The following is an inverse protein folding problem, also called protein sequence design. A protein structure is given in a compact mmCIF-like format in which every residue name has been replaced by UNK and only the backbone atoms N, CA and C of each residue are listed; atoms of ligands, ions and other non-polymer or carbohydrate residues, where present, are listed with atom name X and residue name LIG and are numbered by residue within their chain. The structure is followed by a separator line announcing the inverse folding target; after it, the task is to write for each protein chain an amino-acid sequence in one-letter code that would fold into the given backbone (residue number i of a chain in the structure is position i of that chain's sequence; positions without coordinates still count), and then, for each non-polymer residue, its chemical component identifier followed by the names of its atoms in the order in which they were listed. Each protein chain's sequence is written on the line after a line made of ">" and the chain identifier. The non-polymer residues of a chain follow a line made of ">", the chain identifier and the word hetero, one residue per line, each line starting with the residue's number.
data_IF_267434383936
#
_entry.id   IF_267434383936
#
_cell.length_a   1.000
_cell.length_b   1.000
_cell.length_c   1.000
_cell.angle_alpha   90.00
_cell.angle_beta   90.00
_cell.angle_gamma   90.00
#
_symmetry.space_group_name_H-M   'P 1'
#
loop_
_entity.id
_entity.type
_entity.pdbx_description
1 polymer ?
#
# COMPACT_ATOMS: atom_id res chain seq x y z
N UNK A 1 -27.37 -9.95 16.18
CA UNK A 1 -26.84 -9.45 15.17
C UNK A 1 -25.83 -9.00 14.89
N UNK A 2 -24.54 -9.01 14.02
CA UNK A 2 -23.27 -8.28 14.08
C UNK A 2 -23.90 -7.47 12.67
N UNK A 3 -23.35 -6.32 12.51
CA UNK A 3 -23.72 -5.40 11.70
C UNK A 3 -22.43 -5.50 11.00
N UNK A 4 -22.50 -5.69 9.80
CA UNK A 4 -20.83 -5.42 8.80
C UNK A 4 -20.12 -4.11 8.98
N UNK A 5 -18.58 -4.82 9.81
CA UNK A 5 -18.17 -3.19 10.03
C UNK A 5 -18.37 -2.28 8.78
N UNK A 6 -18.55 -1.24 8.72
CA UNK A 6 -18.46 -0.03 7.80
C UNK A 6 -17.67 -0.58 6.64
N UNK A 7 -17.99 -0.62 5.01
CA UNK A 7 -17.65 -0.96 4.17
C UNK A 7 -16.19 0.06 3.51
N UNK A 8 -15.59 1.00 4.79
CA UNK A 8 -14.70 1.75 4.34
C UNK A 8 -12.96 1.32 4.78
N UNK A 9 -12.51 1.70 3.48
CA UNK A 9 -10.67 1.77 3.26
C UNK A 9 -10.49 2.09 5.24
N UNK A 10 -9.75 0.81 5.71
CA UNK A 10 -8.93 1.87 6.47
C UNK A 10 -7.44 2.19 6.33
N UNK A 11 -6.27 3.65 6.69
CA UNK A 11 -5.04 3.02 6.74
C UNK A 11 -4.50 2.18 7.43
N UNK A 12 -3.70 1.34 7.42
CA UNK A 12 -2.80 0.93 7.82
C UNK A 12 -1.54 1.14 7.98
N UNK A 13 -0.98 1.60 7.50
CA UNK A 13 0.52 2.63 7.77
C UNK A 13 0.56 3.60 6.88
N UNK A 14 1.64 4.49 6.91
CA UNK A 14 2.08 5.57 6.36
C UNK A 14 3.59 5.89 6.71
N UNK A 15 4.16 6.57 5.90
CA UNK A 15 5.75 6.61 5.67
C UNK A 15 6.09 7.17 5.01
N UNK A 16 7.44 7.94 5.25
CA UNK A 16 8.14 8.43 4.05
C UNK A 16 9.19 7.56 3.22
N UNK A 17 9.90 8.07 2.63
CA UNK A 17 11.03 7.17 2.22
C UNK A 17 11.83 7.02 3.17
N UNK A 18 12.07 5.39 3.55
CA UNK A 18 13.06 4.40 4.29
C UNK A 18 13.71 4.00 3.93
N UNK A 19 14.77 3.16 4.48
CA UNK A 19 15.87 2.53 4.18
C UNK A 19 15.16 0.95 4.35
N UNK A 20 15.68 0.30 3.48
CA UNK A 20 15.29 -1.11 2.25
C UNK A 20 14.34 -1.94 3.70
N UNK A 21 15.13 -1.94 4.47
CA UNK A 21 15.16 -3.21 5.62
C UNK A 21 13.90 -2.57 6.30
N UNK A 22 13.65 -1.01 6.53
CA UNK A 22 12.20 -0.78 7.26
C UNK A 22 10.92 -0.27 6.86
N UNK A 23 11.49 -0.31 5.19
CA UNK A 23 10.16 -0.28 4.09
C UNK A 23 9.64 -2.12 4.09
N UNK A 24 10.47 -2.91 4.41
CA UNK A 24 10.23 -4.48 4.15
C UNK A 24 9.54 -4.82 5.36
N UNK A 25 10.01 -4.42 6.19
CA UNK A 25 9.32 -5.07 7.86
C UNK A 25 7.90 -4.41 7.78
N UNK A 26 7.65 -3.10 7.46
CA UNK A 26 6.38 -2.47 7.19
C UNK A 26 5.47 -2.89 5.99
N UNK A 27 5.96 -3.47 5.25
CA UNK A 27 5.76 -4.36 4.14
C UNK A 27 5.30 -5.47 4.78
N UNK A 28 6.10 -6.52 5.49
CA UNK A 28 5.82 -7.39 5.98
C UNK A 28 4.36 -7.29 6.88
N UNK A 29 4.48 -6.44 7.73
CA UNK A 29 3.41 -6.23 8.41
C UNK A 29 2.02 -5.95 7.79
N UNK A 30 2.45 -5.32 6.64
CA UNK A 30 0.97 -5.10 5.77
C UNK A 30 0.19 -6.30 5.34
N UNK A 31 1.59 -7.34 4.65
CA UNK A 31 1.03 -8.09 4.04
C UNK A 31 0.53 -9.57 4.88
N UNK A 32 0.74 -9.21 6.32
CA UNK A 32 -0.04 -10.13 6.87
C UNK A 32 -1.26 -10.18 7.25
N UNK A 33 -1.43 -8.31 7.71
CA UNK A 33 -2.77 -8.33 7.14
C UNK A 33 -3.50 -8.33 6.53
N UNK A 34 -3.43 -8.95 4.98
CA UNK A 34 -3.74 -8.87 3.70
C UNK A 34 -4.21 -10.49 3.65
N UNK A 35 -3.20 -11.29 4.44
CA UNK A 35 -3.62 -12.23 4.09
C UNK A 35 -4.38 -13.45 5.23
N UNK A 36 -4.66 -12.31 6.65
CA UNK A 36 -5.25 -13.16 7.48
C UNK A 36 -6.75 -12.55 7.17
N UNK A 37 -7.46 -11.77 6.25
CA UNK A 37 -8.72 -11.34 5.61
C UNK A 37 -8.52 -11.18 3.59
N UNK A 38 -9.01 -12.62 3.67
CA UNK A 38 -8.91 -12.29 1.90
C UNK A 38 -9.86 -11.81 1.55
N UNK A 39 -11.08 -11.13 1.71
CA UNK A 39 -11.70 -10.43 1.62
C UNK A 39 -11.38 -9.02 1.30
N UNK A 40 -10.69 -8.60 1.30
CA UNK A 40 -9.56 -7.48 1.36
C UNK A 40 -8.67 -6.88 0.49
N UNK A 41 -8.76 -5.92 -0.36
CA UNK A 41 -7.51 -5.71 -0.94
C UNK A 41 -6.67 -4.63 -0.45
N UNK A 42 -5.60 -4.63 -1.02
CA UNK A 42 -4.14 -3.70 -0.26
C UNK A 42 -4.29 -2.52 -1.52
N UNK A 43 -4.19 -1.22 -0.85
CA UNK A 43 -3.78 -0.08 -1.92
C UNK A 43 -2.66 0.34 -1.01
N UNK A 44 -1.95 0.72 -2.29
CA UNK A 44 -0.52 1.35 -2.21
C UNK A 44 -0.67 2.89 -2.76
N UNK A 45 -0.58 4.15 -2.10
CA UNK A 45 -0.50 4.67 -2.96
C UNK A 45 0.65 5.66 -2.54
N UNK A 46 1.30 5.91 -3.64
CA UNK A 46 2.99 6.66 -3.75
C UNK A 46 2.51 8.10 -4.18
N UNK A 47 2.82 9.11 -3.17
CA UNK A 47 3.06 10.12 -3.45
C UNK A 47 4.54 11.06 -3.55
N UNK A 48 4.38 11.38 -4.80
CA UNK A 48 5.62 12.12 -5.59
C UNK A 48 6.14 12.92 -4.39
N UNK A 49 7.18 13.25 -3.97
CA UNK A 49 8.25 14.65 -3.51
C UNK A 49 8.16 15.74 -4.44
N UNK A 50 7.61 16.96 -4.24
CA UNK A 50 7.83 17.70 -4.84
C UNK A 50 9.08 18.41 -6.19
N UNK A 51 10.19 17.91 -5.29
CA UNK A 51 11.61 17.82 -5.83
C UNK A 51 12.54 16.28 -5.97
N UNK A 52 11.20 15.13 -5.89
CA UNK A 52 11.42 14.15 -6.55
C UNK A 52 11.97 14.15 -8.22
N UNK A 53 12.97 12.73 -8.25
CA UNK A 53 13.53 11.96 -9.44
C UNK A 53 12.59 11.70 -10.38
N UNK A 54 12.88 11.95 -11.52
CA UNK A 54 11.87 11.37 -12.61
C UNK A 54 11.94 9.77 -12.42
N UNK A 55 10.54 9.32 -12.45
CA UNK A 55 10.81 7.64 -12.21
C UNK A 55 10.40 7.12 -11.11
N UNK A 56 10.86 8.46 -10.03
CA UNK A 56 10.76 7.40 -8.29
C UNK A 56 9.83 7.29 -7.93
N UNK A 57 8.59 7.85 -8.20
CA UNK A 57 7.32 6.97 -7.77
C UNK A 57 7.27 5.38 -8.51
N UNK A 58 7.52 5.17 -9.76
CA UNK A 58 7.61 3.84 -10.41
C UNK A 58 8.44 3.48 -10.30
N UNK A 59 9.66 3.48 -10.26
CA UNK A 59 10.77 2.59 -9.41
C UNK A 59 9.87 2.14 -8.26
N UNK A 60 9.78 2.90 -7.08
CA UNK A 60 9.25 2.66 -5.69
C UNK A 60 7.94 2.13 -5.87
N UNK A 61 7.45 2.09 -6.54
CA UNK A 61 5.99 1.01 -6.55
C UNK A 61 5.80 -0.09 -7.11
N UNK A 62 6.91 -0.25 -8.28
CA UNK A 62 7.45 -1.54 -9.12
C UNK A 62 7.57 -2.42 -7.28
N UNK A 63 8.67 -1.83 -6.39
CA UNK A 63 9.65 -2.30 -5.59
C UNK A 63 8.55 -2.68 -4.72
N UNK A 64 8.07 -2.40 -4.15
CA UNK A 64 6.27 -2.53 -3.52
C UNK A 64 5.75 -3.89 -3.77
N UNK A 65 5.27 -3.59 -5.16
CA UNK A 65 4.53 -4.67 -5.53
C UNK A 65 4.93 -6.07 -6.20
N UNK A 66 6.30 -5.78 -6.47
CA UNK A 66 7.37 -7.52 -6.30
C UNK A 66 7.58 -7.95 -5.01
N UNK A 67 7.65 -7.05 -3.95
CA UNK A 67 8.17 -7.79 -2.79
C UNK A 67 6.95 -8.54 -2.26
N UNK A 68 5.64 -7.63 -2.17
CA UNK A 68 4.05 -7.35 -1.45
C UNK A 68 4.04 -9.29 -2.50
N UNK A 69 4.21 -9.13 -3.85
CA UNK A 69 3.37 -10.28 -4.61
C UNK A 69 4.70 -11.59 -4.55
N UNK A 70 6.02 -11.29 -5.32
CA UNK A 70 6.77 -12.35 -5.44
C UNK A 70 7.43 -12.75 -4.01
N UNK A 71 8.22 -11.91 -2.67
CA UNK A 71 8.21 -11.93 -1.27
C UNK A 71 7.30 -12.77 -0.54
N UNK A 72 6.19 -12.11 -0.22
CA UNK A 72 4.84 -12.79 0.59
C UNK A 72 3.77 -13.51 -0.10
N UNK A 73 4.17 -13.59 -1.27
CA UNK A 73 3.25 -14.33 -1.80
C UNK A 73 1.84 -14.12 -2.01
N UNK A 74 1.08 -12.55 -2.19
CA UNK A 74 -0.48 -12.06 -2.41
C UNK A 74 -0.55 -12.09 -3.71
N UNK A 75 -1.51 -12.51 -4.00
CA UNK A 75 -1.93 -12.23 -5.19
C UNK A 75 -2.10 -10.73 -5.47
N UNK A 76 -1.69 -10.90 -6.63
CA UNK A 76 -0.89 -9.45 -7.08
C UNK A 76 -2.79 -8.98 -7.56
N UNK A 77 -3.86 -9.50 -7.92
CA UNK A 77 -4.53 -8.67 -8.48
C UNK A 77 -5.57 -7.98 -7.03
N UNK A 78 -4.92 -8.64 -6.08
CA UNK A 78 -5.41 -7.58 -4.66
C UNK A 78 -4.73 -6.49 -4.41
N UNK A 79 -3.58 -6.19 -4.56
CA UNK A 79 -2.61 -5.06 -4.58
C UNK A 79 -2.99 -3.95 -5.84
N UNK A 80 -3.42 -2.72 -5.41
CA UNK A 80 -3.46 -1.76 -6.28
C UNK A 80 -3.06 -0.60 -6.04
N UNK A 81 -1.98 -0.25 -6.88
CA UNK A 81 -1.21 0.98 -7.07
C UNK A 81 -1.90 2.00 -7.19
N UNK A 82 -1.93 2.99 -6.51
CA UNK A 82 -2.18 4.51 -6.74
C UNK A 82 -1.51 5.54 -6.71
N UNK A 83 -1.01 6.65 -7.95
CA UNK A 83 0.24 7.33 -7.46
C UNK A 83 -1.13 8.49 -7.09
N UNK A 84 -0.70 9.31 -5.87
CA UNK A 84 -1.12 10.58 -5.36
C UNK A 84 -0.72 12.02 -5.97
N UNK A 85 -1.36 12.64 -5.29
CA UNK A 85 -0.87 14.47 -5.09
C UNK A 85 0.74 14.33 -4.76
N UNK A 86 1.12 14.86 -5.56
CA UNK A 86 2.79 15.37 -5.11
C UNK A 86 2.61 16.22 -3.66
N UNK A 87 3.74 15.72 -2.66
CA UNK A 87 3.51 16.19 -1.51
C UNK A 87 4.95 16.69 -1.18
N UNK A 88 5.43 17.47 -0.17
CA UNK A 88 7.12 18.26 0.05
C UNK A 88 7.86 17.19 -0.54
N UNK A 89 7.57 15.60 0.60
CA UNK A 89 8.50 14.84 0.60
C UNK A 89 7.83 13.28 -0.23
N UNK A 90 8.08 12.79 -0.88
CA UNK A 90 7.85 11.40 -0.90
C UNK A 90 7.10 10.96 0.40
N UNK A 91 5.64 10.67 0.14
CA UNK A 91 5.10 9.48 1.08
C UNK A 91 4.44 8.22 0.63
N UNK A 92 4.36 7.18 1.21
CA UNK A 92 4.15 6.04 0.97
C UNK A 92 2.42 5.86 1.77
N UNK A 93 1.51 5.53 1.54
CA UNK A 93 0.20 5.25 1.88
C UNK A 93 -0.16 3.93 1.89
N UNK A 94 -0.49 2.61 3.06
CA UNK A 94 -1.09 1.72 2.64
C UNK A 94 -2.03 1.76 3.31
N UNK A 95 -3.65 1.35 2.85
CA UNK A 95 -4.43 0.96 2.81
C UNK A 95 -5.08 -0.73 2.76
N UNK A 96 -5.95 -0.78 3.64
CA UNK A 96 -6.59 -1.99 3.22
C UNK A 96 -7.87 -1.63 2.99
N UNK A 97 -8.49 -1.98 2.15
CA UNK A 97 -10.12 -2.14 1.68
C UNK A 97 -10.72 -3.40 1.83
N UNK A 98 -12.15 -3.08 1.89
CA UNK A 98 -13.11 -4.18 1.39
C UNK A 98 -12.86 -4.22 -0.10
N UNK A 99 -13.39 -5.76 -0.40
CA UNK A 99 -13.59 -5.79 -1.89
C UNK A 99 -14.91 -4.56 -2.33
N UNK A 100 -14.23 -4.18 -3.67
CA UNK A 100 -15.91 -3.11 -4.17
C UNK A 100 -15.76 -1.88 -3.36
N UNK A 101 -14.68 -1.42 -2.21
CA UNK A 101 -14.33 -0.07 -1.91
C UNK A 101 -12.68 0.83 -2.53
N UNK A 102 -13.35 1.84 -2.15
CA UNK A 102 -11.96 2.77 -2.72
C UNK A 102 -11.35 3.50 -1.55
N UNK A 103 -9.80 3.66 -1.78
CA UNK A 103 -9.37 4.69 0.19
C UNK A 103 -10.34 6.11 -0.69
N UNK A 104 -10.84 6.79 0.55
CA UNK A 104 -11.23 8.27 0.24
C UNK A 104 -10.06 9.24 0.79
#
# INVERSE_FOLDING_TARGET
>A
MQFPAPLSCRIFDEFPALARNDEKARLDNFAIELQNDPSTRGYVIVNPGQHGRAGEVQTRSTRIIDYLVYSRRLDGGRIITVVGPARPDLMIHLWVCPQGSIPK
#
